data_IF_051906698424
#
_entry.id   IF_051906698424
#
_cell.length_a   1.000
_cell.length_b   1.000
_cell.length_c   1.000
_cell.angle_alpha   90.00
_cell.angle_beta   90.00
_cell.angle_gamma   90.00
#
_symmetry.space_group_name_H-M   'P 1'
#
loop_
_entity.id
_entity.type
_entity.pdbx_description
1 polymer ?
#
# COMPACT_ATOMS: atom_id res chain seq x y z
N UNK A 1 -1.78 12.91 -7.10
CA UNK A 1 -1.52 11.81 -7.25
C UNK A 1 -0.26 10.66 -8.49
N UNK A 2 -0.27 11.47 -9.33
CA UNK A 2 0.94 11.25 -10.17
C UNK A 2 2.18 12.32 -9.84
N UNK A 3 2.83 11.79 -9.29
CA UNK A 3 3.95 10.54 -9.56
C UNK A 3 3.94 9.72 -8.32
N UNK A 4 2.98 10.08 -7.60
CA UNK A 4 3.23 8.88 -5.94
C UNK A 4 2.23 8.00 -5.94
N UNK A 5 1.26 7.92 -7.65
CA UNK A 5 0.33 6.39 -7.90
C UNK A 5 1.45 5.35 -7.79
N UNK A 6 1.77 4.59 -6.93
CA UNK A 6 2.66 3.13 -7.38
C UNK A 6 1.67 1.91 -7.21
N UNK A 7 0.55 2.25 -6.93
CA UNK A 7 -0.53 1.08 -7.48
C UNK A 7 -0.77 0.74 -8.80
N UNK A 8 -0.84 -0.66 -9.65
CA UNK A 8 -0.88 -0.53 -10.74
C UNK A 8 -2.35 -1.03 -11.19
N UNK A 9 -2.68 -1.94 -10.08
CA UNK A 9 -4.19 -2.51 -10.23
C UNK A 9 -4.42 -3.11 -9.32
N UNK A 10 -5.92 -2.85 -8.83
CA UNK A 10 -6.68 -3.91 -7.79
C UNK A 10 -6.89 -5.04 -8.15
N UNK A 11 -6.50 -6.06 -7.90
CA UNK A 11 -6.88 -7.43 -8.37
C UNK A 11 -7.82 -7.97 -7.61
N UNK A 12 -8.25 -8.02 -6.71
CA UNK A 12 -9.57 -7.74 -5.95
C UNK A 12 -9.41 -7.57 -4.56
N UNK A 13 -11.33 -7.41 -4.21
CA UNK A 13 -11.57 -6.64 -3.21
C UNK A 13 -12.68 -6.96 -3.07
N UNK A 14 -12.42 -7.43 -1.09
CA UNK A 14 -14.26 -7.29 -0.42
C UNK A 14 -14.21 -6.28 0.41
N UNK A 15 -15.52 -5.61 -0.21
CA UNK A 15 -15.73 -4.62 0.74
C UNK A 15 -15.81 -4.90 2.13
N UNK A 16 -15.26 -3.71 3.18
CA UNK A 16 -14.84 -3.96 4.79
C UNK A 16 -14.44 -5.26 5.03
N UNK A 17 -13.54 -5.47 4.32
CA UNK A 17 -12.57 -6.94 4.61
C UNK A 17 -10.79 -6.73 4.34
N UNK A 18 -10.71 -6.71 2.78
CA UNK A 18 -9.59 -6.53 2.09
C UNK A 18 -9.46 -6.29 0.76
N UNK A 19 -8.55 -5.75 0.75
CA UNK A 19 -8.02 -6.06 -0.74
C UNK A 19 -6.60 -6.21 -1.25
N UNK A 20 -6.43 -6.86 -2.37
CA UNK A 20 -5.18 -7.29 -3.09
C UNK A 20 -4.66 -5.84 -4.46
N UNK A 21 -3.63 -5.33 -4.35
CA UNK A 21 -3.25 -4.31 -5.11
C UNK A 21 -1.86 -5.27 -5.85
N UNK A 22 -1.62 -5.00 -6.98
CA UNK A 22 -0.40 -5.51 -7.69
C UNK A 22 0.22 -4.02 -8.14
N UNK A 23 1.82 -3.97 -8.12
CA UNK A 23 2.65 -3.19 -7.98
C UNK A 23 3.92 -3.69 -9.13
N UNK A 24 4.09 -3.29 -10.63
CA UNK A 24 4.98 -3.69 -11.15
C UNK A 24 6.21 -2.86 -10.98
N UNK A 25 7.38 -3.25 -10.61
CA UNK A 25 8.56 -2.12 -10.00
C UNK A 25 9.22 -2.27 -11.22
N UNK A 26 9.47 -1.39 -11.69
CA UNK A 26 10.17 -1.18 -13.16
C UNK A 26 11.72 -0.10 -12.73
N UNK A 27 12.77 -0.49 -13.43
CA UNK A 27 13.91 0.40 -12.93
C UNK A 27 13.96 1.53 -13.79
N UNK A 28 12.61 2.20 -14.46
CA UNK A 28 12.62 3.47 -15.13
C UNK A 28 11.90 4.19 -14.00
N UNK A 29 11.90 3.91 -12.98
CA UNK A 29 10.34 4.68 -11.76
C UNK A 29 12.03 5.51 -11.01
N UNK A 30 11.22 6.74 -10.75
CA UNK A 30 12.75 7.92 -10.77
C UNK A 30 13.28 7.70 -9.35
N UNK A 31 12.76 6.90 -8.45
CA UNK A 31 13.51 6.52 -6.73
C UNK A 31 14.62 6.07 -7.24
N UNK A 32 14.67 5.17 -8.21
CA UNK A 32 16.33 4.64 -8.92
C UNK A 32 17.09 5.29 -8.77
N UNK A 33 17.06 6.47 -9.49
CA UNK A 33 18.17 7.32 -9.67
C UNK A 33 18.55 7.36 -8.65
N UNK A 34 18.09 7.39 -7.55
CA UNK A 34 18.76 7.45 -5.92
C UNK A 34 18.84 6.59 -5.03
N UNK A 35 18.09 5.58 -5.50
CA UNK A 35 18.31 4.56 -4.23
C UNK A 35 18.48 2.90 -5.26
N UNK A 36 19.87 2.67 -5.70
CA UNK A 36 21.05 3.11 -5.74
C UNK A 36 21.70 3.28 -7.14
N UNK A 37 22.49 4.01 -7.45
CA UNK A 37 22.37 3.69 -8.83
C UNK A 37 22.82 2.35 -9.33
N UNK A 38 23.84 1.75 -8.73
CA UNK A 38 24.63 0.93 -8.80
C UNK A 38 24.13 -0.84 -8.32
N UNK A 39 22.70 -0.35 -7.72
CA UNK A 39 22.41 -1.59 -7.02
C UNK A 39 20.70 -1.16 -6.73
N UNK A 40 19.99 -0.98 -7.81
CA UNK A 40 18.40 -0.19 -7.04
C UNK A 40 17.65 -1.59 -6.44
N UNK A 41 17.47 -0.46 -5.47
CA UNK A 41 16.23 -1.25 -4.65
C UNK A 41 15.14 -0.41 -4.60
N UNK A 42 14.54 -0.79 -4.21
CA UNK A 42 12.98 -0.07 -3.58
C UNK A 42 12.80 0.24 -2.63
N UNK A 43 13.02 1.75 -1.92
CA UNK A 43 12.82 2.25 -0.89
C UNK A 43 11.78 1.41 -0.14
N UNK A 44 11.90 1.49 1.30
CA UNK A 44 10.68 0.41 2.03
C UNK A 44 9.68 1.24 2.78
N UNK A 45 9.66 2.67 2.82
CA UNK A 45 9.25 3.79 2.75
C UNK A 45 7.81 4.20 1.39
N UNK A 46 8.33 3.31 0.27
CA UNK A 46 7.61 3.67 -1.05
C UNK A 46 6.58 2.10 -0.76
N UNK A 47 7.34 1.26 0.05
CA UNK A 47 6.46 -0.18 -0.31
C UNK A 47 5.45 0.21 0.63
N UNK A 48 5.28 0.78 1.56
CA UNK A 48 4.89 0.91 3.00
C UNK A 48 3.15 1.62 2.11
N UNK A 49 4.06 2.96 1.28
CA UNK A 49 3.20 3.58 0.79
C UNK A 49 1.99 2.74 -0.54
N UNK A 50 2.96 1.63 -1.38
CA UNK A 50 2.02 1.10 -1.81
C UNK A 50 1.08 0.64 -1.13
N UNK A 51 1.67 -0.25 0.15
CA UNK A 51 0.24 -0.96 1.37
C UNK A 51 -1.11 0.35 1.49
N UNK A 52 -0.79 1.37 1.84
CA UNK A 52 -1.36 2.38 2.49
C UNK A 52 -2.57 3.28 0.96
N UNK A 53 -2.07 2.83 -0.16
CA UNK A 53 -2.48 3.41 -1.22
C UNK A 53 -3.63 1.82 -1.86
N UNK A 54 -3.36 1.08 -1.43
CA UNK A 54 -4.01 -0.20 -1.40
C UNK A 54 -5.47 -0.45 -0.68
N UNK A 55 -5.16 0.04 0.68
CA UNK A 55 -5.73 -0.14 1.79
C UNK A 55 -6.92 1.66 1.44
N UNK A 56 -6.19 2.48 0.86
CA UNK A 56 -7.17 3.80 0.58
C UNK A 56 -8.38 3.25 -0.22
N UNK A 57 -7.59 2.71 -1.53
CA UNK A 57 -8.73 1.58 -2.21
C UNK A 57 -10.08 0.75 -1.79
N UNK A 58 -9.72 0.33 -0.63
CA UNK A 58 -10.57 -0.38 -0.06
C UNK A 58 -11.43 0.36 0.83
N UNK A 59 -10.84 0.97 1.66
CA UNK A 59 -11.60 2.68 2.08
C UNK A 59 -13.23 2.68 1.12
N UNK A 60 -12.51 3.38 0.22
CA UNK A 60 -13.38 4.48 -0.81
C UNK A 60 -14.13 3.04 -1.21
N UNK A 61 -14.08 2.50 -1.58
CA UNK A 61 -15.27 0.94 -2.16
C UNK A 61 -15.87 0.73 -1.13
N UNK A 62 -15.34 0.56 -0.04
CA UNK A 62 -16.55 -0.13 1.04
C UNK A 62 -17.39 1.24 1.34
N UNK A 63 -16.61 2.65 1.56
CA UNK A 63 -18.04 3.56 1.90
C UNK A 63 -18.55 3.96 0.85
N UNK A 64 -18.46 3.62 -0.35
CA UNK A 64 -19.28 3.77 -1.66
C UNK A 64 -19.46 5.44 -1.79
N UNK A 65 -20.55 5.82 -2.01
CA UNK A 65 -21.14 7.00 -2.05
C UNK A 65 -20.62 7.84 -1.01
N UNK A 66 -20.34 7.36 0.04
CA UNK A 66 -19.89 7.83 1.04
C UNK A 66 -18.95 8.82 1.31
N UNK A 67 -17.92 7.72 0.11
CA UNK A 67 -16.71 8.73 0.07
C UNK A 67 -16.11 9.63 -0.59
N UNK A 68 -17.63 10.56 -1.01
CA UNK A 68 -17.32 11.45 -2.12
C UNK A 68 -17.43 12.61 -0.90
N UNK A 69 -16.22 14.01 -1.03
CA UNK A 69 -16.26 14.81 0.04
C UNK A 69 -15.02 13.92 1.11
N UNK A 70 -14.26 13.05 1.05
CA UNK A 70 -13.91 12.50 2.35
C UNK A 70 -11.99 12.30 1.81
N UNK A 71 -11.16 12.36 2.75
CA UNK A 71 -9.86 12.14 2.42
C UNK A 71 -9.44 10.85 3.52
N UNK A 72 -8.87 10.41 3.04
CA UNK A 72 -8.24 9.15 3.74
C UNK A 72 -7.08 9.96 4.36
N UNK A 73 -6.48 10.12 5.35
CA UNK A 73 -5.22 10.72 6.05
C UNK A 73 -4.48 9.33 7.16
N UNK A 74 -3.42 8.78 6.26
CA UNK A 74 -2.81 7.57 7.51
C UNK A 74 -1.71 8.55 8.28
N UNK A 75 -2.54 7.46 9.39
CA UNK A 75 -1.49 8.66 10.95
C UNK A 75 -0.58 7.50 11.69
N UNK A 76 -0.46 6.29 11.61
CA UNK A 76 0.86 5.74 12.32
C UNK A 76 0.72 4.59 11.30
N UNK A 77 2.28 4.03 11.25
CA UNK A 77 2.85 2.72 10.85
C UNK A 77 3.31 2.15 12.24
N UNK A 78 2.68 0.97 12.68
CA UNK A 78 3.33 -0.01 13.44
C UNK A 78 4.06 -0.92 13.27
N UNK A 79 5.37 -1.94 13.69
CA UNK A 79 5.67 -3.04 13.16
C UNK A 79 6.04 -3.19 11.23
N UNK A 80 6.87 -2.23 11.14
CA UNK A 80 6.65 -2.23 9.60
C UNK A 80 8.22 -3.11 9.82
N UNK A 81 8.47 -3.78 8.81
CA UNK A 81 9.48 -5.50 8.38
C UNK A 81 9.74 -5.06 7.65
N UNK A 82 10.77 -4.98 6.77
CA UNK A 82 11.02 -5.33 5.39
C UNK A 82 12.02 -6.53 5.35
N UNK A 83 11.87 -7.46 4.95
CA UNK A 83 12.30 -8.80 4.85
C UNK A 83 13.53 -8.90 3.50
N UNK A 84 13.05 -8.91 2.70
CA UNK A 84 13.70 -9.08 1.72
C UNK A 84 13.81 -8.05 0.57
N UNK A 85 14.97 -7.12 -0.47
CA UNK A 85 15.13 -6.27 -1.20
C UNK A 85 14.07 -6.41 -2.27
N UNK A 86 13.13 -5.52 -2.58
CA UNK A 86 12.57 -5.37 -3.81
C UNK A 86 13.51 -4.57 -4.55
N UNK A 87 13.41 -5.37 -5.59
CA UNK A 87 14.27 -4.78 -7.15
C UNK A 87 13.76 -4.42 -8.26
N UNK A 88 14.03 -3.94 -9.64
CA UNK A 88 13.60 -3.66 -10.78
C UNK A 88 13.11 -5.44 -11.13
N UNK A 89 12.11 -5.24 -11.89
CA UNK A 89 11.53 -6.91 -12.39
C UNK A 89 10.70 -7.64 -11.23
N UNK A 90 10.82 -7.34 -10.03
CA UNK A 90 10.26 -7.87 -8.94
C UNK A 90 8.17 -7.51 -9.40
N UNK A 91 7.30 -8.23 -8.74
CA UNK A 91 6.13 -8.10 -9.00
C UNK A 91 5.47 -8.30 -7.57
N UNK A 92 4.74 -6.71 -6.93
CA UNK A 92 4.58 -6.96 -5.79
C UNK A 92 3.16 -7.37 -5.79
N UNK A 93 3.10 -8.48 -4.26
CA UNK A 93 1.60 -8.60 -4.32
C UNK A 93 1.25 -7.93 -3.55
N UNK A 94 0.40 -6.98 -2.99
CA UNK A 94 -0.14 -6.21 -1.67
C UNK A 94 -1.25 -6.27 -1.21
N UNK A 95 -1.18 -7.57 -0.13
CA UNK A 95 -2.29 -7.39 0.99
C UNK A 95 -2.63 -6.95 1.99
N UNK A 96 -4.16 -6.23 1.62
CA UNK A 96 -4.33 -5.72 3.11
C UNK A 96 -5.61 -5.97 3.56
N UNK A 97 -5.64 -5.80 4.83
CA UNK A 97 -6.88 -6.68 5.25
C UNK A 97 -7.14 -5.42 6.36
N UNK A 98 -8.32 -5.03 6.72
CA UNK A 98 -8.78 -4.02 7.71
C UNK A 98 -9.11 -4.77 8.82
N UNK A 99 -8.72 -4.59 9.83
CA UNK A 99 -8.21 -5.51 11.22
C UNK A 99 -9.39 -4.81 12.14
N UNK A 100 -9.80 -3.75 11.98
CA UNK A 100 -10.67 -2.38 13.17
C UNK A 100 -10.93 -1.87 12.14
N UNK A 101 -12.05 -1.36 12.77
CA UNK A 101 -12.45 0.03 12.87
C UNK A 101 -13.41 1.10 13.98
N UNK A 102 -13.08 1.78 14.07
CA UNK A 102 -13.78 2.23 15.29
C UNK A 102 -13.76 4.36 15.10
N UNK A 103 -15.77 4.35 14.81
CA UNK A 103 -15.35 6.00 14.57
C UNK A 103 -14.92 5.73 12.90
N UNK A 104 -14.59 7.00 12.86
CA UNK A 104 -13.77 7.10 12.00
C UNK A 104 -12.15 6.68 11.31
N UNK A 105 -11.72 5.80 12.30
CA UNK A 105 -10.00 5.59 12.80
C UNK A 105 -10.43 4.11 12.20
N UNK A 106 -9.62 3.29 10.57
CA UNK A 106 -9.55 2.10 10.38
C UNK A 106 -7.63 1.70 10.95
N UNK A 107 -8.11 0.06 10.83
CA UNK A 107 -6.78 -0.32 11.32
C UNK A 107 -6.45 -1.39 10.11
N UNK A 108 -5.10 -1.42 9.42
CA UNK A 108 -5.10 -2.78 8.78
C UNK A 108 -3.93 -3.26 8.70
N UNK A 109 -3.55 -4.38 8.51
CA UNK A 109 -2.66 -5.81 8.20
C UNK A 109 -2.15 -5.43 6.86
N UNK A 110 -0.81 -5.09 6.23
CA UNK A 110 -0.33 -5.50 4.64
C UNK A 110 0.77 -6.09 4.73
N UNK A 111 0.62 -6.95 4.19
CA UNK A 111 1.84 -7.68 3.43
C UNK A 111 2.38 -7.77 2.19
N UNK A 112 3.15 -7.88 1.91
CA UNK A 112 3.57 -7.31 0.49
C UNK A 112 4.28 -9.18 -0.45
N UNK A 113 4.06 -9.29 -1.46
CA UNK A 113 4.62 -10.86 -1.78
C UNK A 113 5.59 -10.70 -2.84
N UNK A 114 6.22 -10.90 -3.20
CA UNK A 114 7.03 -11.80 -4.83
C UNK A 114 7.14 -12.81 -4.72
N UNK A 115 6.54 -13.83 -5.84
CA UNK A 115 6.77 -15.04 -5.80
C UNK A 115 6.24 -16.00 -4.55
N UNK A 116 5.66 -15.50 -4.20
CA UNK A 116 4.86 -15.88 -2.86
C UNK A 116 5.44 -15.95 -1.50
N UNK A 117 6.61 -15.05 -1.93
CA UNK A 117 7.79 -14.88 -0.69
C UNK A 117 7.37 -13.98 -0.01
N UNK A 118 7.18 -13.31 1.65
CA UNK A 118 6.80 -12.13 2.04
C UNK A 118 7.88 -11.19 2.07
N UNK A 119 7.81 -9.98 1.38
CA UNK A 119 9.25 -9.42 1.28
C UNK A 119 8.97 -7.98 2.03
N UNK A 120 7.87 -7.75 2.80
CA UNK A 120 7.43 -6.64 3.33
C UNK A 120 6.36 -6.89 4.54
N UNK A 121 6.52 -6.60 5.87
CA UNK A 121 4.72 -6.28 6.26
C UNK A 121 4.66 -5.03 6.84
N UNK A 122 3.56 -4.61 7.62
CA UNK A 122 3.51 -3.51 8.32
C UNK A 122 2.13 -3.54 8.62
N UNK A 123 1.92 -2.72 10.22
CA UNK A 123 0.03 -2.36 10.81
C UNK A 123 0.67 -1.00 9.91
N UNK A 124 -0.54 -0.51 9.97
CA UNK A 124 -0.99 1.26 9.95
C UNK A 124 -2.43 1.43 10.11
N UNK A 125 -2.53 2.38 10.18
CA UNK A 125 -4.15 2.95 10.76
C UNK A 125 -4.09 4.55 10.16
N UNK A 126 -5.16 4.85 9.22
CA UNK A 126 -5.73 5.44 8.67
C UNK A 126 -6.65 6.63 9.61
N UNK A 127 -7.44 7.44 8.97
CA UNK A 127 -8.14 8.42 9.45
C UNK A 127 -9.31 8.88 8.30
N UNK A 128 -10.73 8.74 8.55
CA UNK A 128 -11.27 9.40 7.36
C UNK A 128 -11.57 10.69 7.66
N UNK A 129 -11.75 11.42 6.61
CA UNK A 129 -11.62 12.63 7.20
C UNK A 129 -12.65 13.96 6.26
N UNK A 130 -13.48 14.92 6.72
CA UNK A 130 -13.98 16.01 5.24
C UNK A 130 -12.78 16.42 4.93
N UNK A 131 -13.04 16.87 3.65
CA UNK A 131 -12.09 17.76 2.66
C UNK A 131 -12.45 18.96 3.37
#
# INVERSE_FOLDING_TARGET
RYPFLLVDLIKSLVPNESAVGVKNVSINESFFQGHFPERPVMPGVLIVEAMAQTAGCLVVESLGKQSEGKLVYFMSIENARFRKPVVPGDQLIINVEKTRERGNVFKFDGKVYVEEVVVAEARFSAMIVDK
#
